data_IF_747694526286
#
_entry.id   IF_747694526286
#
_cell.length_a   1.000
_cell.length_b   1.000
_cell.length_c   1.000
_cell.angle_alpha   90.00
_cell.angle_beta   90.00
_cell.angle_gamma   90.00
#
_symmetry.space_group_name_H-M   'P 1'
#
loop_
_entity.id
_entity.type
_entity.pdbx_description
1 polymer ?
#
# COMPACT_ATOMS: atom_id res chain seq x y z
N UNK A 1 -40.72 0.37 -23.76
CA UNK A 1 -39.90 -0.12 -24.38
C UNK A 1 -38.15 0.05 -23.61
N UNK A 2 -37.50 -0.68 -22.93
CA UNK A 2 -36.80 0.21 -22.81
C UNK A 2 -34.90 -0.63 -23.54
N UNK A 3 -34.39 -0.03 -23.88
CA UNK A 3 -33.07 -0.33 -24.53
C UNK A 3 -32.03 -0.48 -23.41
N UNK A 4 -31.97 -2.08 -23.30
CA UNK A 4 -30.57 -2.32 -22.70
C UNK A 4 -29.56 -2.06 -23.51
N UNK A 5 -28.45 -0.99 -22.98
CA UNK A 5 -27.35 -0.42 -23.20
C UNK A 5 -26.54 -1.59 -22.89
N UNK A 6 -25.66 -2.55 -23.57
CA UNK A 6 -24.41 -3.54 -22.95
C UNK A 6 -22.95 -2.76 -22.33
N UNK A 7 -22.46 -2.86 -21.25
CA UNK A 7 -21.29 -2.30 -20.83
C UNK A 7 -20.59 -3.08 -21.67
N UNK A 8 -19.25 -2.40 -22.12
CA UNK A 8 -17.99 -3.37 -22.63
C UNK A 8 -17.52 -3.96 -21.55
N UNK A 9 -17.00 -5.13 -21.61
CA UNK A 9 -15.93 -5.64 -20.96
C UNK A 9 -14.86 -5.31 -20.98
N UNK A 10 -14.47 -5.54 -19.85
CA UNK A 10 -12.67 -5.02 -19.55
C UNK A 10 -11.57 -5.69 -20.94
N UNK A 11 -11.84 -5.40 -21.80
CA UNK A 11 -10.41 -5.81 -23.00
C UNK A 11 -9.62 -4.84 -22.91
N UNK A 12 -8.24 -5.87 -22.25
CA UNK A 12 -6.92 -6.26 -22.78
C UNK A 12 -6.45 -4.44 -23.33
N UNK A 13 -5.96 -3.42 -22.63
CA UNK A 13 -4.91 -3.21 -23.20
C UNK A 13 -3.35 -2.87 -22.21
N UNK A 14 -2.79 -4.71 -22.49
CA UNK A 14 -1.11 -4.65 -22.60
C UNK A 14 -0.98 -5.11 -23.77
N UNK A 15 -0.21 -4.13 -24.18
CA UNK A 15 0.72 -4.70 -25.59
C UNK A 15 0.43 -4.56 -27.00
N UNK A 16 0.44 -3.22 -27.48
CA UNK A 16 0.58 -3.22 -28.79
C UNK A 16 2.03 -2.03 -29.43
N UNK A 17 3.08 -2.77 -29.08
CA UNK A 17 3.96 -2.35 -30.22
C UNK A 17 5.03 -3.90 -30.57
N UNK A 18 4.87 -4.00 -31.50
CA UNK A 18 5.43 -5.35 -31.74
C UNK A 18 7.14 -5.72 -31.76
N UNK A 19 7.90 -6.49 -30.92
CA UNK A 19 8.92 -6.42 -31.12
C UNK A 19 9.17 -7.90 -31.95
N UNK A 20 9.71 -7.90 -33.44
CA UNK A 20 9.98 -9.48 -34.12
C UNK A 20 10.93 -10.16 -33.44
N UNK A 21 10.92 -10.63 -32.40
CA UNK A 21 12.20 -11.97 -32.04
C UNK A 21 11.09 -12.49 -31.08
N UNK A 22 10.53 -13.44 -31.46
CA UNK A 22 9.56 -14.67 -30.86
C UNK A 22 10.56 -15.77 -31.63
N UNK A 23 11.91 -16.52 -30.36
CA UNK A 23 11.89 -17.53 -30.28
C UNK A 23 13.26 -17.57 -29.57
N UNK A 24 12.99 -17.99 -28.14
CA UNK A 24 13.75 -18.88 -26.86
C UNK A 24 12.43 -19.44 -26.33
N UNK A 25 12.40 -20.84 -25.97
CA UNK A 25 11.52 -21.63 -25.58
C UNK A 25 11.85 -21.60 -24.21
N UNK A 26 10.83 -20.45 -23.23
CA UNK A 26 11.16 -20.68 -21.50
C UNK A 26 10.63 -22.68 -21.13
N UNK A 27 11.42 -23.40 -21.03
CA UNK A 27 11.26 -24.51 -20.42
C UNK A 27 10.25 -24.08 -19.21
N UNK A 28 9.35 -24.75 -19.06
CA UNK A 28 8.25 -24.93 -17.86
C UNK A 28 8.79 -26.07 -16.87
N UNK A 29 9.36 -25.18 -15.65
CA UNK A 29 9.52 -26.15 -14.18
C UNK A 29 8.47 -26.34 -13.66
N UNK A 30 7.24 -27.10 -14.17
CA UNK A 30 6.44 -27.32 -13.12
C UNK A 30 6.74 -28.19 -12.67
N UNK A 31 7.51 -27.98 -11.02
CA UNK A 31 8.00 -28.47 -9.64
C UNK A 31 8.66 -27.85 -8.49
N UNK A 32 7.82 -26.47 -7.98
CA UNK A 32 8.26 -26.07 -6.69
C UNK A 32 5.86 -25.61 -5.93
N UNK A 33 6.02 -25.12 -4.79
CA UNK A 33 4.89 -24.97 -4.20
C UNK A 33 4.14 -25.94 -4.14
N UNK A 34 4.43 -27.28 -3.44
CA UNK A 34 3.28 -28.64 -3.42
C UNK A 34 4.02 -28.05 -1.69
N UNK A 35 2.76 -27.94 -0.94
CA UNK A 35 3.24 -28.00 0.63
C UNK A 35 4.29 -27.86 1.21
N UNK A 36 4.79 -26.33 2.22
CA UNK A 36 5.21 -25.96 2.77
C UNK A 36 5.22 -26.67 4.32
N UNK A 37 6.05 -27.79 4.16
CA UNK A 37 6.05 -28.13 5.75
C UNK A 37 7.40 -28.04 5.89
N UNK A 38 6.88 -27.43 7.73
CA UNK A 38 7.63 -27.05 8.60
C UNK A 38 9.13 -27.21 8.46
N UNK A 39 10.09 -26.52 8.06
CA UNK A 39 11.37 -26.87 8.01
C UNK A 39 11.92 -26.43 9.90
N UNK A 40 11.98 -26.84 10.63
CA UNK A 40 12.23 -26.56 11.86
C UNK A 40 13.86 -25.32 11.61
N UNK A 41 13.47 -24.31 12.03
CA UNK A 41 14.99 -23.85 13.63
C UNK A 41 15.65 -23.14 12.28
N UNK A 42 15.92 -22.55 11.66
CA UNK A 42 16.39 -21.78 10.80
C UNK A 42 15.69 -20.28 10.40
N UNK A 43 16.91 -19.01 10.67
CA UNK A 43 16.16 -17.83 9.39
C UNK A 43 15.65 -16.49 10.22
N UNK A 44 15.83 -16.37 11.27
CA UNK A 44 15.03 -14.61 11.36
C UNK A 44 13.86 -13.76 11.74
N UNK A 45 13.07 -15.00 11.39
CA UNK A 45 11.41 -14.28 10.74
C UNK A 45 10.77 -15.05 12.33
N UNK A 46 9.57 -14.20 12.66
CA UNK A 46 9.67 -14.64 13.63
C UNK A 46 7.80 -15.66 13.26
N UNK A 47 7.70 -15.37 12.24
CA UNK A 47 6.73 -16.41 11.65
C UNK A 47 6.90 -17.85 11.25
N UNK A 48 6.22 -18.49 12.22
CA UNK A 48 6.06 -19.99 11.90
C UNK A 48 4.92 -20.35 11.14
N UNK A 49 4.01 -19.95 11.46
CA UNK A 49 2.56 -19.86 10.54
C UNK A 49 1.88 -18.96 9.96
N UNK A 50 1.12 -18.11 9.10
CA UNK A 50 0.06 -17.04 9.05
C UNK A 50 -1.22 -18.24 9.36
N UNK A 51 -2.26 -17.90 10.12
CA UNK A 51 -3.15 -18.13 10.20
C UNK A 51 -3.78 -17.15 9.37
N UNK A 52 -5.01 -17.37 8.76
CA UNK A 52 -5.96 -16.15 8.43
C UNK A 52 -7.14 -16.52 8.99
N UNK A 53 -7.53 -16.01 9.97
CA UNK A 53 -8.86 -16.18 11.29
C UNK A 53 -9.67 -15.79 10.20
N UNK A 54 -11.10 -16.42 9.39
CA UNK A 54 -11.77 -15.76 8.89
C UNK A 54 -13.13 -15.80 9.96
N UNK A 55 -12.90 -14.60 10.31
CA UNK A 55 -13.96 -13.56 10.87
C UNK A 55 -14.73 -12.58 9.86
N UNK A 56 -16.10 -12.94 9.50
CA UNK A 56 -16.97 -11.93 9.06
C UNK A 56 -16.62 -11.06 8.16
N UNK A 57 -16.39 -11.62 6.61
CA UNK A 57 -16.48 -10.33 5.72
C UNK A 57 -17.49 -9.33 5.77
N UNK A 58 -16.85 -8.39 5.75
CA UNK A 58 -18.36 -7.17 5.38
C UNK A 58 -17.92 -6.41 4.25
N UNK A 59 -17.80 -7.18 2.94
CA UNK A 59 -17.73 -6.62 1.53
C UNK A 59 -18.96 -5.67 1.20
N UNK A 60 -19.07 -4.63 0.88
CA UNK A 60 -19.43 -3.29 0.19
C UNK A 60 -19.92 -2.40 1.72
N UNK A 61 -18.73 -1.95 1.98
CA UNK A 61 -19.49 -0.81 3.08
C UNK A 61 -20.56 0.51 1.70
N UNK A 62 -20.96 0.33 0.80
CA UNK A 62 -21.47 1.19 -0.02
C UNK A 62 -20.55 2.67 -0.53
N UNK A 63 -19.32 2.54 -0.47
CA UNK A 63 -18.04 3.26 -0.43
C UNK A 63 -17.36 2.90 -1.57
N UNK A 64 -18.00 2.72 -2.95
CA UNK A 64 -17.25 1.44 -3.63
C UNK A 64 -16.43 1.87 -4.69
N UNK A 65 -15.89 2.81 -5.16
CA UNK A 65 -15.10 3.58 -6.34
C UNK A 65 -13.84 3.72 -6.19
N UNK A 66 -12.94 3.63 -5.60
CA UNK A 66 -11.62 3.91 -5.32
C UNK A 66 -10.73 2.78 -5.18
N UNK A 67 -9.32 3.43 -5.42
CA UNK A 67 -8.02 2.76 -5.48
C UNK A 67 -7.15 3.32 -4.47
N UNK A 68 -5.93 2.45 -3.99
CA UNK A 68 -5.26 2.94 -3.17
C UNK A 68 -5.38 3.58 -0.91
N UNK A 69 -6.23 2.52 -0.85
CA UNK A 69 -6.67 2.91 0.42
C UNK A 69 -6.17 2.82 1.76
N UNK A 70 -4.70 3.82 2.19
CA UNK A 70 -3.82 4.08 2.79
C UNK A 70 -4.32 4.80 4.06
N UNK A 71 -4.15 3.88 5.10
CA UNK A 71 -4.59 4.20 5.79
C UNK A 71 -3.25 4.89 7.11
N UNK A 72 -4.10 6.01 8.38
CA UNK A 72 -3.10 6.45 9.41
C UNK A 72 -4.11 6.54 10.78
N UNK A 73 -3.43 6.18 11.85
CA UNK A 73 -3.76 6.63 13.14
C UNK A 73 -3.57 7.89 13.73
N UNK A 74 -4.44 8.87 13.68
CA UNK A 74 -4.16 10.23 13.51
C UNK A 74 -3.99 10.39 15.70
N UNK A 75 -3.73 11.56 15.92
CA UNK A 75 -3.71 12.09 16.96
C UNK A 75 -5.10 12.40 17.97
N UNK A 76 -5.67 12.42 17.17
CA UNK A 76 -7.23 12.57 17.87
C UNK A 76 -7.94 11.16 18.18
N UNK A 77 -7.60 10.25 17.28
CA UNK A 77 -7.55 8.63 18.10
C UNK A 77 -8.74 8.40 16.56
N UNK A 78 -9.03 9.19 15.69
CA UNK A 78 -9.83 8.90 14.13
C UNK A 78 -8.88 8.00 13.66
N UNK A 79 -8.75 7.02 12.76
CA UNK A 79 -8.31 6.65 12.04
C UNK A 79 -9.42 7.65 10.35
N UNK A 80 -7.78 8.01 9.58
CA UNK A 80 -7.79 8.49 8.47
C UNK A 80 -7.15 7.76 7.35
N UNK A 81 -8.23 7.86 5.99
CA UNK A 81 -7.88 7.18 5.09
C UNK A 81 -7.72 8.12 3.84
N UNK A 82 -6.80 7.88 3.13
CA UNK A 82 -6.25 8.41 1.77
C UNK A 82 -6.90 7.21 0.65
N UNK A 83 -7.66 7.98 -0.49
CA UNK A 83 -7.86 6.91 -1.91
C UNK A 83 -7.44 8.07 -2.83
N UNK A 84 -7.61 7.13 -4.03
CA UNK A 84 -7.03 7.73 -5.79
C UNK A 84 -8.33 7.35 -6.40
N UNK A 85 -8.26 7.78 -7.51
CA UNK A 85 -8.79 7.68 -8.76
C UNK A 85 -10.16 6.78 -8.18
N UNK A 86 -11.34 7.64 -7.99
CA UNK A 86 -11.92 6.82 -6.94
C UNK A 86 -13.63 8.58 -7.01
N UNK A 87 -14.38 7.91 -6.00
CA UNK A 87 -15.84 8.21 -5.57
C UNK A 87 -16.20 8.69 -4.21
N UNK A 88 -16.55 9.08 -3.53
CA UNK A 88 -16.91 9.56 -2.19
C UNK A 88 -18.33 9.41 -1.89
N UNK A 89 -18.94 8.95 -3.06
CA UNK A 89 -20.29 8.12 -3.39
C UNK A 89 -20.48 7.79 -4.79
N UNK A 90 -21.66 7.09 -4.86
CA UNK A 90 -22.36 6.69 -6.05
C UNK A 90 -22.49 7.73 -6.53
N UNK A 91 -23.64 9.20 -6.00
CA UNK A 91 -23.50 10.17 -6.97
C UNK A 91 -22.48 11.00 -7.03
N UNK A 92 -21.23 11.03 -6.38
CA UNK A 92 -20.17 12.23 -6.21
C UNK A 92 -19.27 12.30 -7.44
N UNK A 93 -19.26 13.15 -7.97
CA UNK A 93 -17.76 13.03 -9.49
C UNK A 93 -16.86 12.18 -8.58
N UNK A 94 -16.40 11.50 -9.79
CA UNK A 94 -14.78 10.61 -9.52
C UNK A 94 -13.75 11.98 -9.32
N UNK A 95 -12.87 11.46 -7.90
CA UNK A 95 -12.05 12.90 -7.88
C UNK A 95 -10.56 11.90 -8.02
N UNK A 96 -9.54 12.46 -8.31
CA UNK A 96 -8.21 12.30 -8.26
C UNK A 96 -8.08 11.85 -6.73
N UNK A 97 -8.56 12.26 -5.44
CA UNK A 97 -7.78 12.21 -4.39
C UNK A 97 -8.57 12.87 -3.34
N UNK A 98 -8.95 11.87 -2.54
CA UNK A 98 -9.50 11.92 -1.10
C UNK A 98 -8.96 11.87 -0.26
N UNK A 99 -9.42 12.46 0.94
CA UNK A 99 -9.39 12.52 2.65
C UNK A 99 -10.78 12.07 3.38
N UNK A 100 -10.56 11.27 4.07
CA UNK A 100 -11.88 10.52 4.43
C UNK A 100 -11.59 9.98 6.49
N UNK A 101 -12.56 10.30 6.75
CA UNK A 101 -11.98 9.41 8.45
C UNK A 101 -13.21 8.31 8.48
N UNK A 102 -12.87 7.16 9.33
CA UNK A 102 -12.82 6.25 9.38
C UNK A 102 -13.50 6.37 11.29
N UNK A 103 -14.62 6.37 11.30
CA UNK A 103 -15.38 6.59 12.65
C UNK A 103 -15.64 5.46 13.63
N UNK A 104 -15.76 4.22 12.93
CA UNK A 104 -15.90 2.85 13.46
C UNK A 104 -14.46 1.83 13.41
N UNK A 105 -14.70 1.25 14.62
CA UNK A 105 -13.79 0.28 14.53
C UNK A 105 -14.22 -1.45 13.96
N UNK A 106 -13.12 -1.93 13.82
CA UNK A 106 -13.42 -3.26 13.16
C UNK A 106 -13.61 -4.27 14.73
N UNK A 107 -14.77 -5.00 14.09
CA UNK A 107 -15.13 -6.25 12.38
C UNK A 107 -16.23 -5.30 11.79
N UNK A 108 -16.95 -3.44 12.61
CA UNK A 108 -17.84 -3.37 12.43
C UNK A 108 -18.32 -2.11 11.13
N UNK A 109 -17.57 -2.53 10.35
CA UNK A 109 -17.34 -1.26 9.87
C UNK A 109 -18.25 -1.43 9.09
N UNK A 110 -19.11 -0.46 7.97
CA UNK A 110 -20.20 0.17 7.13
C UNK A 110 -20.18 1.01 6.39
N UNK A 111 -21.05 1.29 5.51
CA UNK A 111 -20.64 2.56 4.56
C UNK A 111 -21.10 4.01 5.67
N UNK A 112 -21.90 3.85 6.95
CA UNK A 112 -22.10 4.78 7.04
C UNK A 112 -20.34 5.03 8.44
N UNK A 113 -19.50 4.14 8.05
CA UNK A 113 -18.57 4.84 9.18
C UNK A 113 -17.31 5.42 8.54
N UNK A 114 -17.40 5.55 7.10
CA UNK A 114 -17.07 6.41 6.38
C UNK A 114 -17.45 7.87 6.52
N UNK A 115 -16.41 8.51 6.35
CA UNK A 115 -16.55 10.22 6.48
C UNK A 115 -15.94 11.45 5.55
N UNK A 116 -16.17 11.77 4.54
CA UNK A 116 -15.47 12.38 3.40
C UNK A 116 -15.00 14.05 4.41
N UNK A 117 -13.51 14.20 4.57
CA UNK A 117 -13.03 15.09 5.00
C UNK A 117 -12.49 16.34 3.94
N UNK A 118 -12.05 15.53 2.58
CA UNK A 118 -12.19 16.10 2.12
C UNK A 118 -12.07 15.83 -0.03
N UNK A 119 -13.11 16.51 -0.78
CA UNK A 119 -12.88 16.03 -2.50
C UNK A 119 -11.67 17.14 -2.59
N UNK A 120 -10.73 16.20 -3.56
CA UNK A 120 -9.64 16.81 -4.13
C UNK A 120 -8.86 17.71 -2.77
N UNK A 121 -8.34 17.34 -1.89
CA UNK A 121 -7.78 18.23 -0.89
C UNK A 121 -6.41 18.56 -1.72
N UNK A 122 -5.69 18.37 -3.00
CA UNK A 122 -4.52 18.86 -3.60
C UNK A 122 -5.16 20.14 -4.43
N UNK A 123 -6.41 20.29 -4.43
CA UNK A 123 -6.70 22.09 -5.44
C UNK A 123 -6.55 21.28 -6.89
N UNK A 124 -6.46 20.33 -7.38
CA UNK A 124 -5.92 19.82 -8.78
C UNK A 124 -7.24 19.39 -9.96
N UNK A 125 -8.42 19.23 -9.44
CA UNK A 125 -9.63 19.32 -9.67
C UNK A 125 -9.92 17.85 -10.40
N UNK A 126 -10.85 17.39 -10.90
CA UNK A 126 -12.08 16.42 -10.95
C UNK A 126 -11.47 16.00 -12.42
N UNK A 127 -10.59 16.89 -13.25
CA UNK A 127 -10.66 16.71 -14.50
C UNK A 127 -9.13 16.08 -14.90
N UNK A 128 -8.77 15.71 -13.65
CA UNK A 128 -7.10 15.07 -14.01
C UNK A 128 -7.07 13.91 -13.53
N UNK A 129 -7.55 12.89 -13.06
CA UNK A 129 -7.58 11.77 -12.00
C UNK A 129 -6.54 10.72 -12.41
N UNK A 130 -5.85 11.25 -13.35
CA UNK A 130 -4.57 10.67 -13.12
C UNK A 130 -3.40 11.05 -13.33
N UNK A 131 -3.04 12.10 -12.51
CA UNK A 131 -1.96 12.91 -12.54
C UNK A 131 -1.14 12.89 -11.38
N UNK A 132 -1.97 12.49 -10.35
CA UNK A 132 -0.99 12.77 -8.75
C UNK A 132 -1.97 11.32 -8.06
N UNK A 133 -1.56 10.25 -7.51
CA UNK A 133 -1.62 9.59 -7.04
C UNK A 133 -1.32 9.69 -5.41
N UNK A 134 -1.85 9.26 -4.45
CA UNK A 134 -1.96 9.40 -2.32
C UNK A 134 -1.98 7.77 -2.97
N UNK A 135 -0.73 7.44 -2.12
CA UNK A 135 -0.15 5.68 -2.08
C UNK A 135 0.40 5.41 -0.60
N UNK A 136 0.03 6.53 0.25
CA UNK A 136 0.41 6.50 1.73
C UNK A 136 0.05 7.73 2.19
N UNK A 137 -0.37 7.07 3.55
CA UNK A 137 -1.05 8.50 4.68
C UNK A 137 -0.37 8.31 5.69
N UNK A 138 0.23 9.13 6.84
CA UNK A 138 0.45 9.37 8.37
C UNK A 138 0.26 10.50 9.11
N UNK A 139 -0.16 9.88 10.16
CA UNK A 139 -0.43 11.64 10.85
C UNK A 139 1.26 11.48 11.72
N UNK A 140 1.81 12.72 11.94
CA UNK A 140 2.77 13.05 13.24
C UNK A 140 2.00 14.15 13.69
N UNK A 141 1.61 13.69 15.16
CA UNK A 141 1.00 14.38 16.11
C UNK A 141 -0.56 14.65 15.19
N UNK A 142 -0.96 15.72 15.30
CA UNK A 142 -1.64 16.51 14.44
C UNK A 142 -1.62 16.87 13.48
N UNK A 143 -0.10 16.86 12.55
CA UNK A 143 0.18 16.95 10.97
C UNK A 143 -0.25 16.03 10.52
N UNK A 144 -0.99 15.87 9.48
CA UNK A 144 -1.33 14.94 8.37
C UNK A 144 -0.26 14.83 6.60
N UNK A 145 0.65 13.82 6.96
CA UNK A 145 1.46 13.27 5.65
C UNK A 145 1.09 12.77 4.63
N UNK A 146 1.42 12.72 3.41
CA UNK A 146 0.83 11.91 2.22
C UNK A 146 1.66 12.14 1.42
N UNK A 147 1.92 10.68 0.73
CA UNK A 147 3.47 9.90 -0.42
C UNK A 147 2.06 9.89 -1.20
N UNK A 148 2.45 10.65 -2.28
CA UNK A 148 2.66 11.02 -3.52
C UNK A 148 3.35 10.39 -4.73
N UNK A 149 2.83 10.37 -5.39
CA UNK A 149 3.52 9.98 -7.00
C UNK A 149 2.87 10.46 -7.81
N UNK A 150 3.37 11.06 -9.30
CA UNK A 150 2.64 11.31 -10.33
C UNK A 150 2.75 10.19 -11.35
N UNK A 151 2.34 10.82 -12.55
CA UNK A 151 2.15 9.85 -13.88
C UNK A 151 3.79 10.06 -14.86
N UNK A 152 4.45 10.72 -14.44
CA UNK A 152 6.10 10.84 -14.72
C UNK A 152 6.77 10.04 -13.37
N UNK A 153 6.48 9.41 -12.31
CA UNK A 153 7.30 8.65 -11.52
C UNK A 153 7.65 9.89 -10.53
N UNK A 154 7.13 10.73 -10.21
CA UNK A 154 7.96 11.82 -9.40
C UNK A 154 7.49 11.73 -7.91
N UNK A 155 8.05 10.91 -7.03
CA UNK A 155 7.69 11.00 -5.68
C UNK A 155 7.67 11.91 -4.94
N UNK A 156 6.76 12.43 -3.76
CA UNK A 156 7.32 13.16 -2.61
C UNK A 156 5.96 13.60 -1.40
N UNK A 157 6.34 13.98 -0.83
CA UNK A 157 5.64 14.09 0.19
C UNK A 157 4.71 15.62 0.15
N UNK A 158 3.15 15.33 0.25
CA UNK A 158 2.40 16.13 0.88
C UNK A 158 2.32 16.74 1.99
N UNK A 159 2.05 17.83 2.65
CA UNK A 159 1.43 18.14 4.13
C UNK A 159 0.22 19.16 4.76
N UNK A 160 -0.83 18.55 5.52
CA UNK A 160 -1.57 19.17 5.72
C UNK A 160 -1.60 19.37 7.51
N UNK A 161 -1.96 20.87 7.56
CA UNK A 161 -1.97 21.43 9.16
C UNK A 161 -3.28 20.89 9.14
N UNK A 162 -4.30 20.70 8.66
CA UNK A 162 -6.11 21.10 8.91
C UNK A 162 -7.14 19.76 8.94
N UNK A 163 -6.31 18.49 9.16
CA UNK A 163 -6.77 17.76 9.00
C UNK A 163 -6.81 16.53 7.72
N UNK A 164 -6.62 17.48 6.78
CA UNK A 164 -6.50 16.64 5.25
C UNK A 164 -7.68 17.30 4.34
N UNK A 165 -8.07 18.46 4.74
CA UNK A 165 -8.95 19.37 4.39
C UNK A 165 -8.15 19.82 2.78
N UNK A 166 -7.20 20.44 3.03
CA UNK A 166 -5.82 20.52 2.11
C UNK A 166 -4.58 20.15 1.96
N UNK A 167 -3.84 19.69 0.65
CA UNK A 167 -2.78 19.60 1.01
C UNK A 167 -1.77 20.52 0.43
N UNK A 168 -1.13 20.61 0.69
CA UNK A 168 0.66 21.63 0.71
C UNK A 168 1.50 20.36 -0.09
N UNK A 169 1.51 20.97 -1.46
CA UNK A 169 2.98 19.89 -2.51
C UNK A 169 2.83 20.67 -3.27
N UNK A 170 4.39 20.58 -3.68
CA UNK A 170 4.87 21.85 -4.26
C UNK A 170 5.20 20.44 -6.02
N UNK A 171 4.20 20.64 -6.65
CA UNK A 171 4.64 19.64 -8.12
C UNK A 171 5.34 20.11 -8.84
N UNK A 172 5.80 21.31 -8.86
CA UNK A 172 7.02 21.97 -9.51
C UNK A 172 8.95 21.43 -9.15
N UNK A 173 8.79 20.67 -7.87
CA UNK A 173 9.89 20.04 -7.62
C UNK A 173 9.69 19.43 -6.64
N UNK A 174 9.92 17.97 -7.25
CA UNK A 174 9.49 17.22 -6.82
C UNK A 174 10.28 16.27 -5.55
N UNK A 175 10.38 15.72 -5.14
CA UNK A 175 11.19 15.23 -3.40
C UNK A 175 11.94 13.92 -4.11
N UNK A 176 12.11 13.16 -4.83
CA UNK A 176 12.14 12.40 -5.96
C UNK A 176 11.69 12.41 -7.66
N UNK A 177 12.80 13.08 -8.16
CA UNK A 177 12.41 13.02 -9.73
C UNK A 177 12.31 11.52 -9.93
N UNK A 178 11.19 11.60 -11.23
CA UNK A 178 10.97 10.47 -11.93
C UNK A 178 12.38 10.24 -13.22
N UNK A 179 14.12 9.99 -12.77
CA UNK A 179 14.77 10.42 -13.61
C UNK A 179 15.10 9.13 -14.18
N UNK A 180 16.08 8.71 -15.51
CA UNK A 180 16.57 7.63 -15.83
C UNK A 180 16.75 6.41 -14.98
N UNK A 181 17.31 6.47 -13.52
CA UNK A 181 17.54 6.19 -12.24
C UNK A 181 16.19 6.33 -10.95
N UNK A 182 15.01 5.84 -11.43
CA UNK A 182 14.29 6.05 -10.35
C UNK A 182 14.32 5.43 -9.04
N UNK A 183 14.32 6.04 -8.17
CA UNK A 183 14.56 5.79 -6.55
C UNK A 183 13.49 6.29 -5.91
N UNK A 184 12.60 5.54 -4.86
CA UNK A 184 11.81 6.48 -4.22
C UNK A 184 10.47 6.67 -5.02
N UNK A 185 10.40 6.11 -5.85
CA UNK A 185 8.89 6.66 -6.88
C UNK A 185 7.67 6.53 -5.93
N UNK A 186 7.64 5.81 -5.02
CA UNK A 186 5.77 4.99 -4.42
C UNK A 186 6.68 5.56 -2.81
N UNK A 187 6.99 6.52 -2.28
CA UNK A 187 6.84 6.76 -0.79
C UNK A 187 5.81 6.52 0.33
N UNK A 188 6.16 5.63 1.07
CA UNK A 188 5.34 5.03 1.58
C UNK A 188 6.21 5.15 3.48
N UNK A 189 4.97 4.74 4.29
CA UNK A 189 5.18 5.74 5.87
C UNK A 189 5.27 4.44 6.56
N UNK A 190 6.44 4.25 7.74
CA UNK A 190 6.25 3.29 8.68
C UNK A 190 4.91 3.73 9.67
N UNK A 191 4.03 3.03 9.78
CA UNK A 191 3.02 3.47 10.78
C UNK A 191 3.61 2.71 12.16
N UNK A 192 3.36 3.27 13.05
CA UNK A 192 3.73 3.12 14.56
C UNK A 192 3.01 3.79 15.95
N UNK A 193 1.71 3.29 16.14
CA UNK A 193 0.96 3.52 17.05
C UNK A 193 -0.11 4.89 16.42
N UNK A 194 -0.36 5.46 17.77
CA UNK A 194 -1.53 6.83 17.54
C UNK A 194 -0.40 7.93 17.14
N UNK A 195 -0.60 8.96 16.26
CA UNK A 195 0.06 10.52 15.61
C UNK A 195 1.59 9.69 15.69
N UNK A 196 1.91 8.66 15.50
CA UNK A 196 3.36 8.08 15.85
C UNK A 196 3.73 8.40 16.81
N UNK A 197 3.27 8.01 17.78
CA UNK A 197 3.88 8.16 18.94
C UNK A 197 4.26 6.74 19.27
N UNK A 198 4.21 5.70 18.86
CA UNK A 198 4.90 5.10 19.20
C UNK A 198 6.57 4.37 18.71
N UNK A 199 6.15 5.74 17.73
CA UNK A 199 8.31 6.06 17.49
C UNK A 199 9.30 6.59 18.63
N UNK A 200 10.39 6.04 18.79
CA UNK A 200 10.84 5.98 20.77
C UNK A 200 12.32 6.79 19.92
N UNK A 201 12.94 6.35 18.34
CA UNK A 201 14.14 7.06 18.23
C UNK A 201 14.38 8.26 17.39
N UNK A 202 13.06 8.62 17.77
CA UNK A 202 13.26 9.82 16.95
C UNK A 202 12.96 10.57 15.50
N UNK A 203 12.75 9.36 14.89
CA UNK A 203 12.98 9.47 13.45
C UNK A 203 11.34 8.70 13.01
N UNK A 204 11.17 9.57 11.69
CA UNK A 204 10.31 9.15 10.53
C UNK A 204 10.55 8.03 9.12
N UNK A 205 10.28 7.17 9.30
CA UNK A 205 11.10 6.21 8.13
C UNK A 205 9.89 6.12 7.16
N UNK A 206 10.30 6.07 5.99
CA UNK A 206 9.79 6.15 4.50
C UNK A 206 10.49 5.35 3.46
N UNK A 207 9.35 4.29 3.12
CA UNK A 207 10.58 3.30 2.18
C UNK A 207 9.43 3.73 0.72
N UNK A 208 10.71 3.51 -0.06
CA UNK A 208 9.94 3.43 -1.46
C UNK A 208 10.82 2.73 -2.54
N UNK A 209 9.83 2.42 -3.45
CA UNK A 209 10.59 1.29 -4.87
C UNK A 209 10.74 2.19 -5.69
N UNK A 210 11.58 1.22 -6.45
CA UNK A 210 12.19 1.92 -7.65
C UNK A 210 11.78 1.14 -8.99
N UNK A 211 11.11 2.04 -9.63
CA UNK A 211 10.55 1.14 -10.94
C UNK A 211 9.23 1.83 -10.85
N UNK A 212 8.45 1.66 -12.27
CA UNK A 212 7.00 1.88 -12.71
C UNK A 212 6.52 1.02 -11.52
N UNK A 213 4.69 1.24 -11.92
CA UNK A 213 3.72 0.56 -11.33
C UNK A 213 3.91 -0.90 -12.16
N UNK A 214 3.26 -1.90 -11.19
CA UNK A 214 3.24 -3.19 -12.10
C UNK A 214 4.73 -3.31 -12.40
N UNK A 215 5.86 -3.37 -12.17
CA UNK A 215 6.63 -3.98 -12.74
C UNK A 215 7.75 -4.41 -11.88
N UNK A 216 9.04 -4.94 -11.20
CA UNK A 216 9.90 -5.84 -10.93
C UNK A 216 10.64 -4.79 -10.21
N UNK A 217 10.35 -4.41 -8.70
CA UNK A 217 10.55 -3.28 -8.12
C UNK A 217 11.70 -3.95 -6.42
N UNK A 218 12.25 -3.13 -6.52
CA UNK A 218 13.30 -3.20 -4.80
C UNK A 218 12.67 -2.20 -3.73
N UNK A 219 13.08 -2.47 -2.87
CA UNK A 219 12.71 -1.92 -1.54
C UNK A 219 13.67 -1.06 -0.78
N UNK A 220 13.55 0.32 -0.95
CA UNK A 220 14.77 1.03 -0.09
C UNK A 220 13.93 1.98 0.90
N UNK A 221 14.75 2.40 1.94
CA UNK A 221 14.07 3.21 3.17
C UNK A 221 15.24 3.91 3.44
N UNK A 222 14.75 5.23 3.88
CA UNK A 222 14.91 6.63 4.32
C UNK A 222 14.36 7.02 5.35
N UNK A 223 15.33 7.94 5.99
CA UNK A 223 14.90 8.50 7.63
C UNK A 223 14.62 10.01 7.56
N UNK A 224 13.92 10.36 8.58
CA UNK A 224 14.26 11.70 8.98
C UNK A 224 14.10 12.26 10.14
N UNK A 225 14.52 12.82 10.81
CA UNK A 225 14.31 13.05 11.86
C UNK A 225 12.45 13.90 12.21
N UNK A 226 11.69 13.30 13.31
CA UNK A 226 10.71 13.96 13.75
C UNK A 226 9.75 14.85 13.29
N UNK A 227 11.13 15.64 13.98
CA UNK A 227 10.66 17.30 14.17
C UNK A 227 11.08 17.96 12.86
N UNK A 228 11.74 17.60 11.53
CA UNK A 228 12.06 18.38 10.82
C UNK A 228 10.37 18.61 9.81
N UNK A 229 10.76 19.51 8.70
CA UNK A 229 9.73 19.44 7.91
C UNK A 229 9.93 18.13 6.84
N UNK A 230 9.22 17.42 6.91
CA UNK A 230 9.34 15.80 5.66
C UNK A 230 9.11 16.62 4.30
N UNK A 231 9.05 17.28 3.91
CA UNK A 231 9.10 18.23 2.30
C UNK A 231 10.55 18.39 2.13
N UNK A 232 11.27 18.63 2.79
CA UNK A 232 12.57 18.74 2.40
C UNK A 232 13.52 17.31 2.22
N UNK A 233 13.66 17.40 1.46
CA UNK A 233 14.56 16.09 0.48
C UNK A 233 15.86 16.24 1.13
N UNK A 234 16.57 17.47 1.56
CA UNK A 234 18.07 17.18 2.12
C UNK A 234 18.04 16.99 3.54
N UNK A 235 16.96 16.82 4.14
CA UNK A 235 17.16 16.10 5.52
C UNK A 235 16.79 14.56 5.64
N UNK A 236 16.44 14.28 4.54
CA UNK A 236 16.62 12.77 4.61
C UNK A 236 18.29 11.83 4.60
N UNK A 237 18.19 10.58 5.20
CA UNK A 237 19.01 9.52 5.28
C UNK A 237 18.83 8.59 4.73
N UNK A 238 19.30 8.01 4.30
CA UNK A 238 18.92 6.52 3.42
C UNK A 238 19.76 5.53 4.48
N UNK A 239 19.47 4.71 3.86
CA UNK A 239 20.20 3.37 5.01
C UNK A 239 21.29 2.91 3.52
N UNK A 240 22.24 2.47 4.11
CA UNK A 240 23.50 2.31 2.85
C UNK A 240 24.09 0.95 3.13
N UNK A 241 23.46 0.01 4.27
CA UNK A 241 23.84 -1.38 4.70
C UNK A 241 24.74 -1.80 5.84
N UNK A 242 25.02 -0.50 6.64
CA UNK A 242 25.83 -0.49 7.47
C UNK A 242 25.66 1.09 8.18
N UNK A 243 24.54 1.44 7.78
CA UNK A 243 24.19 2.51 8.56
C UNK A 243 23.78 3.57 7.61
N UNK A 244 23.72 5.12 8.28
CA UNK A 244 22.48 6.48 7.29
C UNK A 244 23.89 7.22 6.41
N UNK A 245 23.39 7.62 5.14
CA UNK A 245 24.11 7.88 4.23
C UNK A 245 23.10 9.68 3.79
N UNK A 246 23.60 10.85 3.56
CA UNK A 246 22.69 11.95 3.37
C UNK A 246 22.41 11.46 1.80
N UNK A 247 23.67 10.81 1.16
CA UNK A 247 23.31 10.18 -0.46
C UNK A 247 22.27 9.35 -0.91
N UNK A 248 21.38 9.50 -1.40
CA UNK A 248 20.43 8.27 -2.27
C UNK A 248 20.90 7.95 -3.07
N UNK A 249 22.18 8.35 -3.55
CA UNK A 249 23.07 6.70 -4.58
C UNK A 249 23.75 5.73 -3.79
N UNK A 250 23.43 5.70 -2.54
CA UNK A 250 24.07 4.97 -1.66
C UNK A 250 23.03 3.91 -0.94
N UNK A 251 21.90 4.39 -1.14
CA UNK A 251 20.41 3.62 -0.50
C UNK A 251 20.44 2.35 -1.12
N UNK A 252 21.12 1.51 -0.21
CA UNK A 252 20.83 0.19 -0.41
C UNK A 252 19.14 -0.70 -0.02
N UNK A 253 19.36 -2.11 -0.98
CA UNK A 253 17.53 -2.70 -0.97
C UNK A 253 17.78 -2.91 0.24
N UNK A 254 16.69 -2.65 0.87
CA UNK A 254 16.24 -3.59 2.00
C UNK A 254 15.49 -4.93 2.01
N UNK A 255 14.90 -4.57 0.41
CA UNK A 255 14.06 -6.10 -0.28
C UNK A 255 14.93 -5.99 -1.74
N UNK A 256 15.96 -6.71 -1.95
CA UNK A 256 16.08 -7.12 -3.71
C UNK A 256 14.84 -6.58 -4.85
N UNK A 257 15.11 -6.69 -5.81
CA UNK A 257 14.22 -6.80 -7.16
C UNK A 257 13.42 -7.97 -7.04
N UNK A 258 12.40 -7.70 -6.80
CA UNK A 258 11.20 -9.28 -6.84
C UNK A 258 9.67 -8.42 -7.49
N UNK A 259 8.94 -9.47 -8.36
CA UNK A 259 7.75 -9.38 -8.74
C UNK A 259 6.88 -9.22 -8.50
N UNK A 260 6.95 -9.52 -6.64
CA UNK A 260 6.12 -9.72 -5.40
C UNK A 260 6.22 -8.00 -4.71
N UNK A 261 6.88 -6.88 -5.79
CA UNK A 261 6.91 -5.40 -4.86
C UNK A 261 6.43 -4.80 -6.04
N UNK A 262 4.93 -4.78 -6.51
CA UNK A 262 3.82 -4.45 -7.49
C UNK A 262 3.99 -2.53 -7.13
N UNK A 263 5.14 -1.86 -6.17
CA UNK A 263 5.12 -0.36 -6.46
C UNK A 263 4.41 0.16 -5.37
N UNK A 264 3.15 -0.28 -4.33
CA UNK A 264 2.84 0.44 -3.24
C UNK A 264 2.55 -0.80 -2.32
N UNK A 265 3.62 -0.13 -1.10
CA UNK A 265 3.87 -0.92 0.45
C UNK A 265 3.32 -0.62 1.49
N UNK A 266 2.61 -1.03 2.30
CA UNK A 266 2.46 -0.94 4.03
C UNK A 266 3.27 -1.34 4.63
N UNK A 267 3.70 -0.28 5.51
CA UNK A 267 4.44 -1.10 6.78
C UNK A 267 4.10 -1.05 8.32
N UNK A 268 3.98 -1.53 9.23
CA UNK A 268 3.27 -1.34 10.54
C UNK A 268 4.58 -1.74 11.40
N UNK A 269 4.52 -1.12 12.54
CA UNK A 269 5.28 -1.86 13.74
C UNK A 269 4.02 -2.73 14.66
N UNK A 270 4.14 -3.61 15.08
CA UNK A 270 3.45 -4.74 15.96
C UNK A 270 4.16 -4.73 17.69
N UNK A 271 3.38 -3.91 18.15
CA UNK A 271 4.09 -4.11 19.34
C UNK A 271 4.31 -5.23 20.32
N UNK A 272 3.18 -6.11 19.68
CA UNK A 272 2.50 -7.34 20.66
C UNK A 272 4.04 -8.22 20.21
N UNK A 273 4.04 -8.01 19.03
CA UNK A 273 5.33 -9.32 18.69
C UNK A 273 6.77 -8.18 18.79
N UNK A 274 6.17 -6.94 18.88
CA UNK A 274 7.91 -6.07 18.91
C UNK A 274 8.59 -6.37 16.96
N UNK A 275 8.33 -5.98 16.26
CA UNK A 275 8.53 -6.79 15.08
C UNK A 275 7.91 -5.93 14.17
N UNK A 276 8.72 -4.99 13.12
CA UNK A 276 8.10 -4.57 11.75
C UNK A 276 7.47 -5.43 10.86
N UNK A 277 6.07 -5.73 10.81
CA UNK A 277 5.19 -5.85 9.53
C UNK A 277 5.20 -5.29 8.65
N UNK A 278 5.91 -5.95 7.15
CA UNK A 278 5.83 -5.01 5.53
C UNK A 278 4.44 -5.80 4.83
N UNK A 279 3.87 -5.59 4.21
CA UNK A 279 3.07 -5.78 3.20
C UNK A 279 2.77 -5.10 1.76
N UNK A 280 2.98 -6.04 0.88
CA UNK A 280 2.96 -5.57 -0.87
C UNK A 280 2.03 -6.32 -1.49
N UNK A 281 2.06 -6.21 -2.76
CA UNK A 281 1.11 -6.93 -3.58
C UNK A 281 1.94 -7.04 -5.06
N UNK A 282 1.40 -8.80 -5.80
CA UNK A 282 1.84 -8.53 -7.06
C UNK A 282 1.29 -8.52 -7.97
N UNK A 283 2.23 -7.41 -9.20
CA UNK A 283 1.33 -7.31 -10.10
C UNK A 283 0.92 -9.02 -11.11
N UNK A 284 -0.17 -9.15 -11.85
CA UNK A 284 -0.64 -10.48 -12.39
C UNK A 284 0.73 -10.56 -13.75
N UNK A 285 1.09 -9.79 -14.51
CA UNK A 285 1.23 -9.33 -15.95
C UNK A 285 2.96 -10.24 -15.26
N UNK A 286 3.51 -9.80 -14.09
CA UNK A 286 5.14 -10.29 -13.82
C UNK A 286 5.25 -11.22 -13.03
N UNK A 287 4.15 -11.71 -12.34
CA UNK A 287 3.94 -13.47 -11.56
C UNK A 287 3.73 -14.23 -12.49
N UNK A 288 3.30 -14.34 -13.66
CA UNK A 288 2.34 -15.40 -14.39
C UNK A 288 1.25 -15.82 -13.73
N UNK A 289 0.61 -15.29 -13.16
CA UNK A 289 -0.93 -15.39 -12.77
C UNK A 289 -1.34 -14.91 -11.34
N UNK A 290 -2.83 -15.05 -11.18
CA UNK A 290 -3.18 -14.19 -10.33
C UNK A 290 -2.33 -13.22 -9.38
N UNK A 291 -2.64 -12.14 -8.86
CA UNK A 291 -2.41 -10.83 -8.12
C UNK A 291 -2.31 -11.90 -6.32
N UNK A 292 -1.40 -11.11 -5.92
CA UNK A 292 -1.24 -11.69 -4.66
C UNK A 292 -0.33 -10.67 -3.39
N UNK A 293 -0.60 -10.82 -2.49
CA UNK A 293 -0.07 -10.11 -1.24
C UNK A 293 0.89 -10.68 -0.58
N UNK A 294 1.61 -10.13 -0.69
CA UNK A 294 3.32 -10.80 0.29
C UNK A 294 3.66 -10.42 1.46
N UNK A 295 3.44 -10.87 2.29
CA UNK A 295 3.47 -10.32 3.82
C UNK A 295 5.39 -10.73 4.39
N UNK A 296 5.93 -9.36 4.83
CA UNK A 296 7.23 -9.98 5.06
C UNK A 296 7.20 -9.51 7.18
N UNK A 297 8.44 -9.73 7.73
CA UNK A 297 8.33 -9.19 9.13
C UNK A 297 10.17 -9.15 9.40
N UNK A 298 10.25 -8.03 9.82
CA UNK A 298 11.21 -7.52 10.30
C UNK A 298 11.62 -7.32 11.84
N UNK A 299 12.92 -7.25 12.26
CA UNK A 299 13.66 -6.84 14.02
C UNK A 299 13.71 -5.10 13.97
N UNK A 300 14.12 -4.69 12.70
CA UNK A 300 14.31 -3.15 12.94
C UNK A 300 13.65 -2.68 11.77
N UNK A 301 13.21 -1.14 11.32
CA UNK A 301 12.35 -1.07 10.39
C UNK A 301 13.64 -0.85 9.25
N UNK A 302 14.96 -1.19 9.24
CA UNK A 302 15.17 -1.13 7.96
C UNK A 302 15.71 -2.67 7.78
N UNK A 303 15.53 -3.65 8.08
CA UNK A 303 15.34 -5.17 7.95
C UNK A 303 16.59 -5.65 9.31
N UNK A 304 17.11 -7.08 8.58
CA UNK A 304 16.33 -7.72 7.39
C UNK A 304 14.92 -8.07 7.30
N UNK A 305 14.53 -7.85 5.89
CA UNK A 305 12.95 -8.27 6.19
C UNK A 305 12.91 -9.62 5.84
N UNK A 306 12.19 -10.97 6.10
CA UNK A 306 11.78 -12.36 5.72
C UNK A 306 10.17 -12.50 5.64
N UNK A 307 10.37 -13.41 4.57
CA UNK A 307 9.06 -13.45 3.64
C UNK A 307 8.02 -14.32 4.63
N UNK A 308 7.43 -13.57 5.48
CA UNK A 308 6.41 -14.92 5.99
C UNK A 308 5.06 -15.44 5.40
N UNK A 309 4.82 -14.83 4.26
CA UNK A 309 3.53 -15.87 3.85
C UNK A 309 3.16 -15.05 2.87
N UNK A 310 2.32 -15.89 1.62
CA UNK A 310 1.39 -14.97 0.69
C UNK A 310 -0.15 -15.46 0.22
N UNK A 311 -0.58 -13.97 0.49
CA UNK A 311 -1.87 -13.98 0.37
C UNK A 311 -2.49 -14.15 -0.82
N UNK A 312 -3.04 -15.21 -1.34
CA UNK A 312 -4.06 -15.16 -3.16
C UNK A 312 -5.27 -15.94 -2.61
N UNK A 313 -5.93 -15.45 -4.13
CA UNK A 313 -7.36 -15.73 -4.38
C UNK A 313 -7.70 -17.03 -3.97
N UNK A 314 -6.75 -18.11 -3.87
CA UNK A 314 -7.09 -19.49 -3.15
C UNK A 314 -7.30 -19.50 -1.85
N UNK A 315 -6.70 -18.25 -0.92
CA UNK A 315 -7.23 -18.08 0.10
C UNK A 315 -8.58 -18.40 0.73
N UNK A 316 -9.19 -18.89 1.99
CA UNK A 316 -10.11 -18.55 2.13
C UNK A 316 -10.85 -17.08 2.53
N UNK A 317 -9.80 -16.16 2.14
CA UNK A 317 -10.08 -14.51 2.04
C UNK A 317 -10.57 -14.39 1.24
N UNK A 318 -10.74 -15.08 -0.25
CA UNK A 318 -11.64 -14.72 -1.08
C UNK A 318 -11.87 -15.78 -1.99
N UNK A 319 -12.53 -16.96 -1.69
CA UNK A 319 -13.03 -17.89 -2.40
C UNK A 319 -14.80 -17.70 -2.29
N UNK A 320 -15.08 -17.08 -1.27
CA UNK A 320 -16.85 -16.88 -1.03
C UNK A 320 -17.31 -15.60 -1.04
N UNK A 321 -16.44 -14.35 -2.22
CA UNK A 321 -17.30 -13.22 -2.33
C UNK A 321 -17.51 -12.91 -3.77
N UNK A 322 -19.17 -13.49 -3.94
CA UNK A 322 -19.64 -12.87 -5.45
C UNK A 322 -19.29 -11.58 -6.10
N UNK A 323 -19.13 -12.27 -7.46
CA UNK A 323 -18.56 -10.61 -8.07
C UNK A 323 -17.55 -9.92 -7.76
N UNK A 324 -16.43 -10.44 -7.16
CA UNK A 324 -14.67 -10.32 -7.05
C UNK A 324 -14.28 -11.22 -8.25
N UNK A 325 -14.22 -10.59 -9.16
CA UNK A 325 -13.15 -11.06 -10.03
C UNK A 325 -11.92 -11.29 -10.34
N UNK A 326 -11.40 -10.06 -10.26
CA UNK A 326 -10.00 -10.45 -10.90
C UNK A 326 -8.66 -9.24 -9.96
N UNK A 327 -9.18 -8.91 -9.64
CA UNK A 327 -7.47 -8.55 -8.87
C UNK A 327 -7.93 -8.03 -7.24
N UNK A 328 -6.53 -8.59 -6.79
CA UNK A 328 -6.20 -7.30 -5.34
C UNK A 328 -5.30 -6.88 -5.24
N UNK A 329 -5.15 -5.83 -4.64
CA UNK A 329 -4.21 -4.64 -4.97
C UNK A 329 -3.93 -3.66 -3.66
N UNK A 330 -3.22 -2.85 -3.67
CA UNK A 330 -2.71 -1.87 -2.35
C UNK A 330 -3.12 -2.16 -1.03
N UNK A 331 -2.33 -3.30 -0.52
CA UNK A 331 -2.79 -3.50 1.25
C UNK A 331 -2.35 -2.15 1.77
N UNK A 332 -3.25 -2.17 3.11
CA UNK A 332 -2.97 -1.32 4.16
C UNK A 332 -2.72 -1.61 5.57
N UNK A 333 -1.67 -1.60 6.48
CA UNK A 333 -2.24 -1.76 7.71
C UNK A 333 -2.07 -0.83 8.22
N UNK A 334 -3.43 -0.73 9.45
CA UNK A 334 -3.23 0.39 10.06
C UNK A 334 -2.51 0.22 11.66
N UNK A 335 -2.14 0.83 12.61
CA UNK A 335 -1.52 1.02 13.51
C UNK A 335 -2.32 0.67 14.93
N UNK A 336 -3.80 1.10 13.93
CA UNK A 336 -5.11 1.37 15.33
C UNK A 336 -5.62 0.00 15.42
N UNK A 337 -5.76 -1.12 14.23
CA UNK A 337 -6.05 -1.93 13.99
C UNK A 337 -5.44 -3.41 14.16
N UNK A 338 -3.86 -3.15 15.40
CA UNK A 338 -3.84 -4.23 16.07
C UNK A 338 -4.17 -4.76 17.10
N UNK A 339 -4.64 -6.20 17.43
CA UNK A 339 -5.08 -6.85 18.65
C UNK A 339 -4.16 -7.11 19.80
N UNK A 340 -4.53 -7.32 20.51
CA UNK A 340 -3.75 -7.16 22.04
C UNK A 340 -2.99 -8.67 21.82
N UNK A 341 -3.41 -9.69 20.93
CA UNK A 341 -2.96 -10.97 21.01
C UNK A 341 -1.58 -10.81 19.80
N UNK A 342 -1.91 -9.58 19.08
CA UNK A 342 -0.63 -9.35 17.94
C UNK A 342 -1.29 -9.50 16.88
N UNK A 343 -2.62 -9.81 16.50
CA UNK A 343 -3.42 -10.11 15.29
C UNK A 343 -3.36 -8.94 14.68
N UNK A 344 -3.38 -8.40 13.09
CA UNK A 344 -3.61 -6.98 12.71
C UNK A 344 -4.59 -7.73 10.99
N UNK A 345 -5.28 -6.37 11.24
CA UNK A 345 -6.25 -6.12 10.09
C UNK A 345 -5.25 -4.89 8.83
N UNK A 346 -6.07 -5.93 7.39
CA UNK A 346 -5.04 -5.58 7.03
C UNK A 346 -6.85 -4.77 6.05
N UNK A 347 -6.22 -3.46 5.36
CA UNK A 347 -7.36 -3.38 4.22
C UNK A 347 -6.49 -3.53 2.67
N UNK A 348 -7.41 -3.60 1.85
CA UNK A 348 -7.12 -3.94 0.37
C UNK A 348 -7.94 -3.49 -0.35
N UNK A 349 -7.64 -2.87 -1.96
CA UNK A 349 -8.07 -3.00 -3.06
C UNK A 349 -9.11 -4.08 -3.97
N UNK A 350 -10.08 -4.39 -3.99
CA UNK A 350 -10.34 -5.51 -4.92
C UNK A 350 -11.67 -5.16 -6.18
N UNK A 351 -11.13 -5.66 -7.25
CA UNK A 351 -11.52 -5.27 -8.87
C UNK A 351 -13.06 -6.55 -8.29
N UNK A 352 -14.18 -5.42 -8.75
CA UNK A 352 -15.98 -6.17 -8.65
C UNK A 352 -16.32 -6.67 -10.21
N UNK A 353 -17.10 -7.36 -10.62
CA UNK A 353 -17.80 -7.38 -12.05
C UNK A 353 -18.04 -6.18 -12.82
N UNK A 354 -18.33 -4.93 -12.29
CA UNK A 354 -18.18 -3.56 -13.30
C UNK A 354 -16.66 -2.73 -13.35
N UNK A 355 -15.75 -3.91 -12.93
CA UNK A 355 -14.40 -3.08 -13.52
C UNK A 355 -14.05 -2.13 -12.52
N UNK A 356 -14.65 -1.72 -11.08
CA UNK A 356 -14.37 -1.37 -9.80
C UNK A 356 -13.92 -1.67 -8.96
N UNK A 357 -12.71 -0.68 -8.48
CA UNK A 357 -12.43 -1.22 -7.09
C UNK A 357 -12.91 -0.97 -5.89
N UNK A 358 -13.32 -1.58 -5.17
CA UNK A 358 -13.64 -1.55 -4.00
C UNK A 358 -12.68 -1.62 -2.89
N UNK A 359 -13.33 -0.80 -1.21
CA UNK A 359 -12.60 -0.80 -0.25
C UNK A 359 -12.54 -2.58 0.77
N UNK A 360 -11.83 -3.38 1.09
CA UNK A 360 -11.96 -4.52 1.85
C UNK A 360 -11.25 -4.79 2.68
N UNK A 361 -11.68 -5.51 3.59
CA UNK A 361 -10.25 -6.00 4.91
C UNK A 361 -10.50 -7.08 5.27
N UNK A 362 -9.68 -7.93 5.87
CA UNK A 362 -9.45 -9.11 6.73
C UNK A 362 -8.39 -8.88 7.66
N UNK A 363 -8.35 -9.61 8.50
CA UNK A 363 -7.53 -9.90 9.48
C UNK A 363 -6.45 -10.97 9.58
N UNK A 364 -5.31 -10.84 9.79
CA UNK A 364 -4.02 -11.99 9.54
C UNK A 364 -3.39 -12.05 11.01
N UNK A 365 -3.39 -13.28 11.48
CA UNK A 365 -3.02 -13.49 12.47
C UNK A 365 -1.90 -14.49 12.44
N UNK A 366 -0.90 -14.39 13.44
CA UNK A 366 0.17 -14.65 13.75
C UNK A 366 0.80 -15.61 14.72
N UNK A 367 0.70 -17.05 14.22
CA UNK A 367 1.25 -18.48 14.93
C UNK A 367 2.85 -18.39 15.39
N UNK A 368 3.07 -18.53 16.65
CA UNK A 368 4.18 -18.90 17.17
C UNK A 368 4.52 -20.83 17.12
#
# INVERSE_FOLDING_TARGET
MVIAGAIPACEQNAATKGDPNSDAAASSSEDAFGGLTNDGGRDGTICRTFAFAKKDFVSRTGYNWADSWMMSWAADGKTYTSFSDGKVSVEAPKVTNAILTIDDDLPNLTAASFRTVSEDAMGVGMRNTWSHYNISTIFVGDTLYVGMVDFSYNGGIARSDDGGRTLQYDRSRPMWPGSAVTRFVYPSFLQNGRGYEGNTDGYMYVYGTDGRWGETNALRVARIPKTADFRDVTQYQYYDGSGWSASLDKALNVLGPSAELGGMQSIVFNPHFNRYFLITFSNPGNVGGPAHMTVFDAPDPWGPFFECGVISRKDALFKEVPGILHEIYNPSFNAKWIDEDGGMWISYSSCCEDSQYTFQYGKISVER
#
